data_IF_810244326141
#
_entry.id   IF_810244326141
#
_cell.length_a   1.000
_cell.length_b   1.000
_cell.length_c   1.000
_cell.angle_alpha   90.00
_cell.angle_beta   90.00
_cell.angle_gamma   90.00
#
_symmetry.space_group_name_H-M   'P 1'
#
loop_
_entity.id
_entity.type
_entity.pdbx_description
1 polymer ?
#
# COMPACT_ATOMS: atom_id res chain seq x y z
N UNK A 1 19.11 -7.01 -5.18
CA UNK A 1 19.75 -5.68 -5.50
C UNK A 1 18.17 -4.92 -5.19
N UNK A 2 18.30 -3.62 -4.94
CA UNK A 2 17.39 -3.04 -4.74
C UNK A 2 16.79 -2.12 -5.77
N UNK A 3 15.90 -1.85 -5.51
CA UNK A 3 14.63 -1.17 -6.77
C UNK A 3 15.53 -0.25 -7.64
N UNK A 4 16.11 0.73 -7.24
CA UNK A 4 17.06 1.80 -8.26
C UNK A 4 18.30 0.75 -8.37
N UNK A 5 18.83 0.03 -8.02
CA UNK A 5 20.05 -0.78 -8.49
C UNK A 5 19.26 -1.71 -9.83
N UNK A 6 17.80 -1.80 -9.34
CA UNK A 6 17.54 -2.46 -11.19
C UNK A 6 17.03 -1.44 -11.87
N UNK A 7 16.69 -0.61 -11.42
CA UNK A 7 16.07 0.76 -12.19
C UNK A 7 17.28 1.14 -12.81
N UNK A 8 18.59 1.12 -12.85
CA UNK A 8 19.82 1.28 -13.25
C UNK A 8 20.32 0.52 -14.34
N UNK A 9 20.31 -1.23 -13.76
CA UNK A 9 20.29 -1.94 -14.74
C UNK A 9 19.60 -2.08 -15.95
N UNK A 10 18.43 -1.42 -15.69
CA UNK A 10 17.42 -1.83 -16.96
C UNK A 10 17.75 -0.63 -17.85
N UNK A 11 18.19 0.32 -16.85
CA UNK A 11 18.62 1.74 -18.16
C UNK A 11 19.93 1.22 -18.50
N UNK A 12 20.87 0.95 -18.56
CA UNK A 12 22.22 0.34 -19.10
C UNK A 12 21.89 -0.60 -20.00
N UNK A 13 21.30 -1.30 -19.83
CA UNK A 13 20.49 -2.02 -21.14
C UNK A 13 19.49 -2.07 -22.27
N UNK A 14 18.87 -0.47 -21.96
CA UNK A 14 17.97 -0.15 -23.05
C UNK A 14 16.79 -0.70 -22.55
N UNK A 15 16.01 -0.99 -21.79
CA UNK A 15 14.84 -1.35 -21.50
C UNK A 15 13.96 -0.83 -20.90
N UNK A 16 14.38 0.63 -21.08
CA UNK A 16 13.01 1.60 -20.22
C UNK A 16 12.74 2.09 -21.95
N UNK A 17 11.19 1.99 -21.79
CA UNK A 17 10.67 2.98 -22.46
C UNK A 17 9.76 4.11 -22.55
N UNK A 18 8.96 4.21 -23.96
CA UNK A 18 8.19 5.10 -23.08
C UNK A 18 6.96 4.76 -23.02
N UNK A 19 5.67 5.78 -22.34
CA UNK A 19 4.57 4.55 -21.87
C UNK A 19 3.46 4.47 -23.17
N UNK A 20 3.30 3.82 -23.89
CA UNK A 20 2.15 3.45 -25.33
C UNK A 20 1.16 4.50 -25.38
N UNK A 21 1.07 5.27 -25.82
CA UNK A 21 -0.25 6.28 -26.21
C UNK A 21 -1.67 5.69 -25.82
N UNK A 22 -1.95 4.65 -25.93
CA UNK A 22 -2.81 4.33 -26.12
C UNK A 22 -3.41 3.82 -24.31
N UNK A 23 -2.04 2.94 -23.67
CA UNK A 23 -2.09 2.75 -22.55
C UNK A 23 -2.92 3.76 -21.00
N UNK A 24 -4.07 2.91 -20.37
CA UNK A 24 -5.14 3.81 -19.46
C UNK A 24 -3.99 4.64 -18.50
N UNK A 25 -2.77 4.37 -18.12
CA UNK A 25 -2.01 5.35 -17.39
C UNK A 25 -1.51 6.53 -17.91
N UNK A 26 -1.03 6.31 -19.10
CA UNK A 26 -0.69 7.73 -20.30
C UNK A 26 -2.23 8.74 -20.04
N UNK A 27 -3.28 8.24 -20.08
CA UNK A 27 -4.70 9.02 -20.13
C UNK A 27 -4.47 9.94 -18.67
N UNK A 28 -4.31 8.91 -17.62
CA UNK A 28 -4.32 8.86 -16.11
C UNK A 28 -3.55 10.01 -15.74
N UNK A 29 -2.07 10.06 -16.19
CA UNK A 29 -1.20 11.14 -15.95
C UNK A 29 -1.36 12.41 -16.33
N UNK A 30 -2.30 12.07 -17.43
CA UNK A 30 -2.57 13.43 -18.24
C UNK A 30 -3.35 14.29 -17.68
N UNK A 31 -5.07 12.99 -17.17
CA UNK A 31 -6.25 13.89 -16.75
C UNK A 31 -5.95 14.21 -14.85
N UNK A 32 -5.00 13.59 -14.51
CA UNK A 32 -4.16 14.42 -12.65
C UNK A 32 -3.13 15.16 -12.80
N UNK A 33 -2.76 14.97 -14.05
CA UNK A 33 -1.26 16.11 -14.51
C UNK A 33 -1.28 17.44 -13.16
N UNK A 34 -2.19 18.32 -13.11
CA UNK A 34 -2.16 19.11 -12.03
C UNK A 34 -2.33 19.07 -10.28
N UNK A 35 -2.66 17.69 -10.12
CA UNK A 35 -2.79 16.91 -9.18
C UNK A 35 -1.50 15.98 -8.54
N UNK A 36 -0.70 15.36 -9.68
CA UNK A 36 0.21 14.71 -9.35
C UNK A 36 1.84 15.76 -9.15
N UNK A 37 1.83 16.81 -9.26
CA UNK A 37 2.61 18.06 -9.15
C UNK A 37 2.61 18.62 -7.60
N UNK A 38 1.25 18.02 -7.12
CA UNK A 38 0.97 18.50 -5.80
C UNK A 38 0.58 16.91 -4.84
N UNK A 39 1.21 16.27 -5.76
CA UNK A 39 1.20 14.80 -5.02
C UNK A 39 2.42 14.99 -3.99
N UNK A 40 2.01 14.91 -2.61
CA UNK A 40 3.71 14.46 -1.93
C UNK A 40 4.18 13.01 -2.07
N UNK A 41 5.41 13.17 -2.36
CA UNK A 41 6.56 11.96 -2.23
C UNK A 41 6.40 11.40 -0.88
N UNK A 42 5.98 10.09 -0.48
CA UNK A 42 6.19 9.47 0.48
C UNK A 42 7.11 8.80 0.27
N UNK A 43 8.57 8.84 0.39
CA UNK A 43 9.51 7.59 0.69
C UNK A 43 9.24 6.63 1.66
N UNK A 44 9.40 5.44 1.43
CA UNK A 44 9.98 4.46 2.59
C UNK A 44 11.38 4.20 2.40
N UNK A 45 12.03 4.92 2.63
CA UNK A 45 13.36 5.13 2.40
C UNK A 45 14.15 3.45 3.55
N UNK A 46 14.47 2.97 3.48
CA UNK A 46 14.94 1.39 4.24
C UNK A 46 16.39 1.50 3.96
N UNK A 47 16.71 2.53 4.50
CA UNK A 47 18.73 2.10 4.82
C UNK A 47 18.90 0.71 5.53
N UNK A 48 19.59 -0.09 4.72
CA UNK A 48 19.93 -1.43 5.72
C UNK A 48 21.29 -1.03 6.34
N UNK A 49 21.90 -1.05 7.60
CA UNK A 49 22.95 -1.50 8.15
C UNK A 49 22.77 -2.66 8.73
N UNK A 50 23.40 -4.18 8.09
CA UNK A 50 23.70 -4.89 8.78
C UNK A 50 22.95 -5.38 10.31
N UNK A 51 22.72 -6.91 9.73
CA UNK A 51 22.71 -7.90 10.60
C UNK A 51 20.69 -8.27 10.54
N UNK A 52 20.48 -9.22 9.75
CA UNK A 52 18.80 -9.60 9.12
C UNK A 52 18.87 -11.26 10.09
N UNK A 53 18.48 -10.95 11.09
CA UNK A 53 17.48 -12.19 11.88
C UNK A 53 16.05 -12.29 11.38
N UNK A 54 16.01 -13.21 10.51
CA UNK A 54 14.89 -13.61 9.51
C UNK A 54 13.26 -13.59 10.44
N UNK A 55 12.36 -12.57 10.24
CA UNK A 55 11.02 -12.64 10.73
C UNK A 55 10.19 -11.47 9.89
N UNK A 56 9.06 -12.15 9.46
CA UNK A 56 7.24 -11.61 9.00
C UNK A 56 6.99 -10.91 9.67
N UNK A 57 6.57 -9.74 9.30
CA UNK A 57 6.10 -8.61 9.79
C UNK A 57 6.12 -6.95 9.77
N UNK A 58 5.64 -6.84 8.58
CA UNK A 58 4.88 -5.04 8.87
C UNK A 58 4.04 -5.68 7.63
N UNK A 59 2.58 -6.28 7.63
CA UNK A 59 1.87 -6.40 6.43
C UNK A 59 0.52 -5.62 6.68
N UNK A 60 0.93 -4.29 7.65
CA UNK A 60 -0.05 -3.34 8.18
C UNK A 60 0.02 -2.26 7.76
N UNK A 61 -0.03 -1.90 6.21
CA UNK A 61 0.00 -0.72 5.29
C UNK A 61 -1.17 0.42 5.60
N UNK A 62 -2.39 -0.89 6.04
CA UNK A 62 -3.38 0.31 6.73
C UNK A 62 -3.29 1.14 7.94
N UNK A 63 -2.47 0.72 8.65
CA UNK A 63 -2.43 1.35 9.91
C UNK A 63 -1.42 2.68 9.17
N UNK A 64 -0.79 3.17 7.97
CA UNK A 64 -0.15 4.38 7.72
C UNK A 64 -1.07 5.23 7.75
N UNK A 65 -2.38 4.77 7.31
CA UNK A 65 -3.13 5.92 6.61
C UNK A 65 -4.15 6.98 8.10
N UNK A 66 -3.66 7.90 8.14
CA UNK A 66 -4.28 8.48 9.03
C UNK A 66 -5.86 9.74 7.91
N UNK A 67 -6.59 9.76 9.18
CA UNK A 67 -7.18 11.19 8.64
C UNK A 67 -7.55 12.50 9.61
N UNK A 68 -7.16 13.31 9.52
CA UNK A 68 -6.64 14.45 10.47
C UNK A 68 -7.56 14.51 11.61
N UNK A 69 -8.96 14.28 11.52
CA UNK A 69 -9.90 13.93 12.90
C UNK A 69 -10.08 12.54 12.70
N UNK A 70 -10.02 11.70 12.68
CA UNK A 70 -9.99 10.48 12.58
C UNK A 70 -11.30 9.98 11.81
N UNK A 71 -12.54 9.74 12.94
CA UNK A 71 -13.65 9.58 12.76
C UNK A 71 -14.93 10.36 12.59
N UNK A 72 -14.86 10.89 11.39
CA UNK A 72 -15.48 12.02 10.34
C UNK A 72 -16.65 11.11 9.64
N UNK A 73 -17.85 12.27 9.44
CA UNK A 73 -19.06 11.83 8.37
C UNK A 73 -17.53 11.67 6.51
N UNK A 74 -18.16 10.37 5.79
CA UNK A 74 -18.24 11.15 4.56
C UNK A 74 -17.85 12.21 3.95
N UNK A 75 -17.21 12.07 3.15
CA UNK A 75 -17.13 12.82 2.35
C UNK A 75 -18.51 13.30 1.46
N UNK A 76 -19.18 14.96 0.76
CA UNK A 76 -19.90 14.62 -0.32
C UNK A 76 -18.77 14.71 -2.00
N UNK A 77 -19.21 13.58 -2.38
CA UNK A 77 -18.70 12.78 -3.40
C UNK A 77 -19.86 12.37 -4.46
N UNK A 78 -19.95 12.76 -6.08
CA UNK A 78 -20.89 12.35 -7.04
C UNK A 78 -20.37 10.73 -6.95
N UNK A 79 -21.16 10.14 -6.16
CA UNK A 79 -20.68 8.70 -6.17
C UNK A 79 -21.48 7.89 -7.65
N UNK A 80 -22.43 8.98 -8.53
CA UNK A 80 -22.90 8.13 -9.85
C UNK A 80 -22.01 8.27 -10.65
N UNK A 81 -21.32 9.55 -10.68
CA UNK A 81 -20.16 9.91 -12.17
C UNK A 81 -18.68 8.61 -11.40
N UNK A 82 -18.67 8.82 -10.34
CA UNK A 82 -17.57 8.08 -9.88
C UNK A 82 -17.76 6.51 -10.11
N UNK A 83 -19.07 6.04 -9.84
CA UNK A 83 -19.84 4.54 -10.03
C UNK A 83 -19.42 4.54 -11.53
N UNK A 84 -19.56 5.46 -12.45
CA UNK A 84 -19.46 5.11 -13.85
C UNK A 84 -18.08 4.73 -14.38
N UNK A 85 -17.04 5.68 -13.96
CA UNK A 85 -15.59 5.72 -13.93
C UNK A 85 -15.14 4.18 -13.61
N UNK A 86 -15.57 3.69 -12.37
CA UNK A 86 -15.37 2.37 -11.86
C UNK A 86 -15.99 0.70 -12.86
N UNK A 87 -17.32 1.37 -13.47
CA UNK A 87 -17.72 0.55 -14.26
C UNK A 87 -16.96 0.14 -15.64
N UNK A 88 -16.42 1.63 -16.09
CA UNK A 88 -15.72 1.29 -17.24
C UNK A 88 -14.62 0.77 -17.36
N UNK A 89 -13.46 1.08 -15.99
CA UNK A 89 -12.08 1.04 -15.94
C UNK A 89 -11.43 0.56 -14.64
N UNK A 90 -12.34 -0.14 -14.19
CA UNK A 90 -12.16 -1.36 -12.84
C UNK A 90 -11.55 -0.09 -12.01
N UNK A 91 -10.85 -0.83 -10.98
CA UNK A 91 -9.87 -0.40 -10.05
C UNK A 91 -8.94 0.74 -10.28
N UNK A 92 -8.89 0.69 -11.94
CA UNK A 92 -7.70 1.75 -12.35
C UNK A 92 -8.58 3.17 -12.25
N UNK A 93 -9.97 2.75 -11.87
CA UNK A 93 -10.43 4.45 -12.04
C UNK A 93 -10.03 5.29 -10.70
N UNK A 94 -9.47 4.59 -9.49
CA UNK A 94 -9.05 4.53 -8.55
C UNK A 94 -7.21 4.58 -8.10
N UNK A 95 -6.83 3.72 -8.55
CA UNK A 95 -5.56 3.80 -7.89
C UNK A 95 -4.91 2.94 -9.35
N UNK A 96 -3.70 2.94 -9.31
CA UNK A 96 -2.83 2.25 -11.09
C UNK A 96 -1.37 2.19 -10.62
N UNK A 97 -0.33 1.35 -10.71
CA UNK A 97 0.76 1.16 -10.48
C UNK A 97 1.51 2.01 -11.83
N UNK A 98 2.63 3.15 -11.62
CA UNK A 98 2.91 3.48 -12.88
C UNK A 98 4.62 2.55 -12.94
N UNK A 99 5.04 1.75 -13.88
CA UNK A 99 5.84 1.04 -13.97
C UNK A 99 7.17 1.76 -13.56
N UNK A 100 8.42 1.31 -13.46
CA UNK A 100 9.60 1.64 -13.39
C UNK A 100 10.18 1.47 -14.65
N UNK A 101 9.71 0.31 -15.71
CA UNK A 101 10.01 0.30 -17.06
C UNK A 101 9.75 1.47 -18.07
N UNK A 102 9.16 2.69 -17.67
CA UNK A 102 8.39 3.76 -18.17
C UNK A 102 9.51 4.96 -18.19
N UNK A 103 9.33 5.73 -19.03
CA UNK A 103 10.11 7.32 -19.04
C UNK A 103 9.20 8.25 -18.40
N UNK A 104 9.74 8.71 -17.44
CA UNK A 104 10.77 9.01 -16.70
C UNK A 104 10.56 8.25 -15.42
N UNK A 105 11.26 7.16 -15.44
CA UNK A 105 11.30 5.58 -14.22
C UNK A 105 11.41 6.67 -13.10
N UNK A 106 11.75 7.71 -12.73
CA UNK A 106 11.51 8.42 -11.20
C UNK A 106 10.05 8.30 -10.92
N UNK A 107 9.31 8.47 -11.53
CA UNK A 107 7.74 8.49 -11.82
C UNK A 107 7.19 7.31 -11.06
N UNK A 108 7.86 6.49 -11.12
CA UNK A 108 7.18 4.82 -10.83
C UNK A 108 6.84 4.62 -9.31
N UNK A 109 5.46 4.18 -9.07
CA UNK A 109 4.85 3.60 -8.18
C UNK A 109 3.49 3.68 -7.95
N UNK A 110 2.89 3.38 -6.75
CA UNK A 110 1.47 3.54 -6.78
C UNK A 110 0.92 4.90 -6.75
N UNK A 111 -0.01 5.30 -7.52
CA UNK A 111 -1.27 6.69 -7.48
C UNK A 111 -2.66 6.18 -6.83
N UNK A 112 -2.79 6.81 -6.54
CA UNK A 112 -4.11 6.70 -5.70
C UNK A 112 -5.20 8.28 -5.32
N UNK A 113 -6.49 8.05 -6.09
CA UNK A 113 -7.29 9.42 -5.99
C UNK A 113 -7.98 8.95 -4.69
N UNK A 114 -7.99 10.01 -3.99
CA UNK A 114 -8.67 10.62 -2.35
C UNK A 114 -10.27 10.21 -2.62
N UNK A 115 -10.96 10.51 -3.60
CA UNK A 115 -12.58 10.32 -3.78
C UNK A 115 -12.28 9.02 -3.91
N UNK A 116 -11.31 8.29 -4.40
CA UNK A 116 -11.84 6.82 -4.86
C UNK A 116 -11.61 6.03 -3.65
N UNK A 117 -10.85 6.24 -2.83
CA UNK A 117 -10.54 5.44 -1.50
C UNK A 117 -11.95 6.06 -0.75
N UNK A 118 -12.07 6.92 -0.95
CA UNK A 118 -13.65 7.47 0.03
C UNK A 118 -15.13 6.42 -0.78
N UNK A 119 -15.16 6.54 -1.77
CA UNK A 119 -16.36 6.14 -2.74
C UNK A 119 -16.15 4.38 -2.18
N UNK A 120 -14.70 3.56 -2.33
CA UNK A 120 -14.86 2.41 -1.66
C UNK A 120 -15.12 2.31 -0.18
N UNK A 121 -14.88 3.01 0.26
CA UNK A 121 -15.16 2.82 2.21
C UNK A 121 -16.48 2.97 2.24
N UNK A 122 -17.16 4.40 1.00
CA UNK A 122 -18.67 4.39 1.83
C UNK A 122 -19.60 3.45 1.11
N UNK A 123 -19.53 3.03 -0.06
CA UNK A 123 -20.04 1.85 -1.14
C UNK A 123 -19.87 0.49 -0.85
N UNK A 124 -18.53 0.13 -0.43
CA UNK A 124 -18.08 -1.46 -0.42
C UNK A 124 -18.16 -1.68 1.01
N UNK A 125 -17.69 -1.42 1.78
CA UNK A 125 -17.37 -1.04 3.38
C UNK A 125 -18.20 -0.53 4.18
N UNK A 126 -18.76 0.41 3.75
CA UNK A 126 -20.03 0.74 4.67
C UNK A 126 -20.98 0.23 4.65
N UNK A 127 -21.08 -0.69 4.45
CA UNK A 127 -22.25 -1.75 4.16
C UNK A 127 -22.40 -2.94 5.70
N UNK A 128 -20.84 -3.46 5.88
CA UNK A 128 -20.38 -3.48 6.87
C UNK A 128 -21.00 -3.36 8.38
N UNK A 129 -21.52 -4.12 9.05
CA UNK A 129 -22.38 -3.68 10.34
C UNK A 129 -21.32 -5.11 11.44
N UNK A 130 -20.49 -4.73 11.32
CA UNK A 130 -18.95 -5.38 12.32
C UNK A 130 -18.78 -4.57 13.47
N UNK A 131 -18.43 -5.41 14.63
CA UNK A 131 -17.56 -4.78 15.25
C UNK A 131 -15.91 -5.25 15.06
N UNK A 132 -15.12 -4.26 14.73
CA UNK A 132 -13.71 -4.41 14.41
C UNK A 132 -13.10 -5.42 15.35
N UNK A 133 -11.84 -5.94 14.93
CA UNK A 133 -10.84 -6.84 16.02
C UNK A 133 -10.74 -5.77 17.89
N UNK A 134 -10.95 -4.78 17.61
CA UNK A 134 -10.47 -3.97 18.58
C UNK A 134 -11.94 -3.60 19.22
N UNK A 135 -13.41 -4.38 18.72
CA UNK A 135 -14.10 -4.51 20.32
C UNK A 135 -15.14 -3.49 19.93
N UNK A 136 -14.53 -2.31 19.35
CA UNK A 136 -15.72 -1.04 18.70
C UNK A 136 -16.42 -1.58 17.09
N UNK A 137 -17.66 -1.14 16.93
CA UNK A 137 -17.86 -1.11 15.72
C UNK A 137 -17.22 -0.34 14.33
N UNK A 138 -16.68 -0.37 13.23
CA UNK A 138 -15.99 0.23 12.49
C UNK A 138 -16.84 1.66 11.80
N UNK A 139 -15.88 2.53 11.86
CA UNK A 139 -15.89 3.74 11.69
C UNK A 139 -15.42 4.51 10.41
N UNK A 140 -15.34 5.68 9.83
CA UNK A 140 -14.56 6.33 8.84
C UNK A 140 -13.72 5.81 8.64
N UNK A 141 -12.87 5.93 9.55
CA UNK A 141 -11.46 5.69 9.26
C UNK A 141 -10.88 4.17 9.10
N UNK A 142 -11.49 3.58 9.51
CA UNK A 142 -11.57 1.74 9.44
C UNK A 142 -11.81 1.62 8.30
N UNK A 143 -12.72 2.15 7.32
CA UNK A 143 -13.20 2.01 5.77
C UNK A 143 -12.73 2.47 5.42
N UNK A 144 -12.28 3.31 5.47
CA UNK A 144 -10.62 4.57 4.82
C UNK A 144 -9.44 3.59 4.66
N UNK A 145 -9.17 3.21 5.43
CA UNK A 145 -7.85 2.48 5.85
C UNK A 145 -8.12 0.65 5.28
N UNK A 146 -9.20 0.05 5.47
CA UNK A 146 -9.79 -1.22 4.57
C UNK A 146 -9.32 -0.64 3.14
N UNK A 147 -9.88 0.70 2.16
CA UNK A 147 -10.38 1.18 1.09
C UNK A 147 -8.62 1.18 0.40
N UNK A 148 -7.71 2.11 1.20
CA UNK A 148 -6.40 1.95 1.13
C UNK A 148 -5.89 0.99 0.84
N UNK A 149 -5.89 -0.17 1.50
CA UNK A 149 -5.20 -1.33 1.75
C UNK A 149 -5.97 -2.31 0.77
N UNK A 150 -7.06 -2.15 0.40
CA UNK A 150 -7.55 -3.15 -0.99
C UNK A 150 -6.80 -2.30 -2.35
N UNK A 151 -6.46 -1.33 -2.65
CA UNK A 151 -6.10 -0.18 -3.29
C UNK A 151 -4.56 -0.45 -3.37
N UNK A 152 -3.94 -0.56 -2.46
CA UNK A 152 -2.50 -0.46 -2.36
C UNK A 152 -2.37 -2.07 -2.88
N UNK A 153 -3.01 -3.40 -2.49
CA UNK A 153 -2.68 -4.61 -2.49
C UNK A 153 -2.86 -5.08 -4.01
N UNK A 154 -3.66 -4.74 -4.20
CA UNK A 154 -3.72 -4.42 -6.30
C UNK A 154 -2.87 -4.00 -7.01
N UNK A 155 -2.84 -2.78 -6.28
CA UNK A 155 -1.56 -2.45 -7.29
C UNK A 155 0.15 -2.79 -7.19
N UNK A 156 0.09 -3.17 -6.11
CA UNK A 156 1.57 -3.83 -5.43
C UNK A 156 1.48 -5.78 -5.60
N UNK A 157 0.28 -6.14 -6.50
CA UNK A 157 0.98 -7.20 -7.56
C UNK A 157 1.44 -6.65 -9.00
N UNK A 158 0.89 -5.49 -9.56
CA UNK A 158 1.26 -5.04 -10.84
C UNK A 158 2.79 -4.86 -10.82
N UNK A 159 3.24 -4.27 -9.58
CA UNK A 159 4.54 -3.71 -8.89
C UNK A 159 5.79 -5.34 -9.13
N UNK A 160 4.69 -6.68 -8.30
CA UNK A 160 5.36 -7.89 -8.52
C UNK A 160 5.71 -8.42 -9.97
N UNK A 161 4.43 -7.74 -10.82
CA UNK A 161 4.79 -8.59 -12.47
C UNK A 161 5.71 -7.92 -12.95
N UNK A 162 6.19 -6.40 -12.49
CA UNK A 162 7.09 -5.86 -13.01
C UNK A 162 8.14 -6.26 -12.58
N UNK A 163 8.61 -6.67 -11.02
CA UNK A 163 10.24 -7.25 -10.71
C UNK A 163 10.02 -9.04 -11.01
N UNK A 164 9.15 -9.06 -11.69
CA UNK A 164 9.44 -10.70 -12.49
C UNK A 164 10.06 -10.47 -13.30
N UNK A 165 9.37 -9.67 -14.31
CA UNK A 165 10.12 -9.10 -16.05
C UNK A 165 10.95 -9.07 -15.83
N UNK A 166 11.65 -7.96 -14.63
CA UNK A 166 13.12 -7.54 -14.70
C UNK A 166 14.08 -8.61 -14.56
N UNK A 167 13.73 -9.33 -13.66
CA UNK A 167 14.39 -10.59 -13.15
C UNK A 167 14.46 -11.70 -14.63
N UNK A 168 13.61 -11.44 -15.20
CA UNK A 168 14.07 -12.14 -16.58
C UNK A 168 14.79 -11.40 -17.82
N UNK A 169 14.71 -10.04 -17.59
CA UNK A 169 15.47 -9.05 -18.48
C UNK A 169 16.39 -9.28 -18.10
N UNK A 170 17.07 -9.06 -17.04
CA UNK A 170 18.72 -9.40 -16.20
C UNK A 170 19.01 -10.91 -16.75
N UNK A 171 18.25 -11.21 -15.64
CA UNK A 171 18.73 -12.96 -15.86
C UNK A 171 19.03 -13.58 -17.61
N UNK A 172 18.35 -12.63 -18.30
CA UNK A 172 18.59 -13.20 -19.53
C UNK A 172 20.37 -12.42 -20.23
N UNK A 173 20.68 -13.49 -21.12
CA UNK A 173 21.97 -12.82 -21.76
C UNK A 173 21.85 -11.94 -23.14
N UNK A 174 20.07 -11.63 -23.50
CA UNK A 174 19.80 -11.45 -24.18
C UNK A 174 19.11 -9.83 -23.96
N UNK A 175 19.40 -8.47 -24.40
CA UNK A 175 18.50 -7.42 -24.36
C UNK A 175 17.51 -7.64 -24.92
N UNK A 176 16.14 -8.41 -24.55
CA UNK A 176 15.17 -8.61 -24.18
C UNK A 176 14.00 -8.24 -23.65
N UNK A 177 12.97 -7.03 -23.83
CA UNK A 177 12.24 -6.26 -23.05
C UNK A 177 10.83 -6.95 -22.65
N UNK A 178 11.07 -7.56 -21.95
CA UNK A 178 10.16 -8.97 -21.54
C UNK A 178 8.80 -7.84 -21.06
N UNK A 179 9.34 -7.09 -20.29
CA UNK A 179 7.60 -6.06 -19.37
C UNK A 179 7.08 -5.29 -20.53
N UNK A 180 7.94 -4.76 -21.38
CA UNK A 180 7.08 -3.93 -22.70
C UNK A 180 6.76 -5.03 -23.55
N UNK A 181 6.80 -5.66 -24.27
CA UNK A 181 6.01 -6.81 -24.99
C UNK A 181 5.00 -7.47 -24.35
N UNK A 182 5.42 -8.16 -23.09
CA UNK A 182 4.30 -8.34 -22.40
C UNK A 182 3.10 -7.44 -22.49
N UNK A 183 3.46 -6.27 -22.33
CA UNK A 183 2.14 -4.73 -21.59
C UNK A 183 1.67 -4.77 -23.47
N UNK A 184 2.33 -4.27 -24.44
CA UNK A 184 1.78 -4.11 -25.78
C UNK A 184 1.07 -5.48 -26.54
N UNK A 185 2.07 -6.70 -26.00
CA UNK A 185 0.95 -7.65 -26.88
C UNK A 185 -0.26 -8.57 -26.32
N UNK A 186 -0.16 -8.41 -24.83
CA UNK A 186 -0.88 -9.31 -23.91
C UNK A 186 -1.50 -8.51 -23.32
N UNK A 187 -1.17 -7.53 -22.26
CA UNK A 187 -2.00 -6.76 -21.12
C UNK A 187 -3.31 -6.19 -21.81
N UNK A 188 -2.50 -4.80 -23.03
CA UNK A 188 -3.47 -4.38 -23.81
C UNK A 188 -4.54 -5.22 -24.60
N UNK A 189 -4.11 -6.50 -25.00
CA UNK A 189 -4.53 -6.63 -25.95
C UNK A 189 -5.80 -8.40 -25.41
N UNK A 190 -6.40 -8.06 -24.49
CA UNK A 190 -7.40 -8.81 -23.95
C UNK A 190 -8.01 -9.81 -25.01
N UNK A 191 -8.02 -11.39 -24.84
CA UNK A 191 -8.92 -12.00 -25.69
C UNK A 191 -10.49 -12.64 -25.59
N UNK A 192 -10.64 -12.19 -24.42
CA UNK A 192 -11.77 -12.27 -23.61
C UNK A 192 -12.04 -12.35 -22.57
N UNK A 193 -13.32 -12.25 -21.38
CA UNK A 193 -13.82 -10.97 -20.61
C UNK A 193 -13.02 -11.68 -19.35
N UNK A 194 -12.05 -12.83 -19.40
CA UNK A 194 -11.11 -13.04 -18.28
C UNK A 194 -9.78 -12.67 -18.10
N UNK A 195 -9.37 -11.67 -19.10
CA UNK A 195 -8.20 -11.03 -19.74
C UNK A 195 -8.33 -9.68 -19.41
N UNK A 196 -7.13 -8.92 -19.13
CA UNK A 196 -5.98 -9.64 -18.73
C UNK A 196 -5.69 -10.79 -17.65
N UNK A 197 -5.17 -11.56 -17.36
CA UNK A 197 -5.16 -12.55 -16.37
C UNK A 197 -4.52 -11.67 -15.10
N UNK A 198 -3.82 -10.56 -15.20
CA UNK A 198 -2.85 -10.01 -14.21
C UNK A 198 -4.07 -9.76 -13.82
N UNK A 199 -5.07 -8.48 -14.06
CA UNK A 199 -6.03 -8.38 -13.15
C UNK A 199 -6.83 -9.35 -12.12
N UNK A 200 -7.36 -10.01 -12.33
CA UNK A 200 -8.03 -11.22 -12.18
C UNK A 200 -6.66 -11.32 -10.87
N UNK A 201 -5.86 -11.71 -11.35
CA UNK A 201 -4.55 -12.00 -10.00
C UNK A 201 -4.21 -11.15 -9.44
N UNK A 202 -4.24 -9.98 -9.47
CA UNK A 202 -4.22 -8.69 -8.14
C UNK A 202 -5.44 -8.76 -7.55
N UNK A 203 -6.71 -8.81 -7.55
CA UNK A 203 -7.74 -9.10 -6.97
C UNK A 203 -7.53 -10.33 -6.27
N UNK A 204 -7.47 -11.62 -6.65
CA UNK A 204 -7.14 -12.55 -5.85
C UNK A 204 -5.77 -12.24 -4.98
N UNK A 205 -4.96 -11.78 -5.24
CA UNK A 205 -3.71 -11.41 -3.94
C UNK A 205 -4.49 -10.31 -3.06
N UNK A 206 -4.91 -9.52 -3.61
CA UNK A 206 -5.49 -8.69 -2.46
C UNK A 206 -6.61 -9.10 -1.92
N UNK A 207 -7.74 -10.04 -2.29
CA UNK A 207 -8.71 -10.64 -1.36
C UNK A 207 -7.82 -11.76 0.11
N UNK A 208 -7.07 -12.64 -0.91
CA UNK A 208 -6.40 -13.40 -0.07
C UNK A 208 -6.07 -12.83 1.35
N UNK A 209 -5.16 -11.72 1.40
CA UNK A 209 -4.46 -10.51 2.54
C UNK A 209 -5.68 -10.09 3.50
N UNK A 210 -7.29 -10.27 3.26
CA UNK A 210 -8.76 -10.14 4.49
C UNK A 210 -8.49 -11.14 4.67
N UNK A 211 -8.86 -11.08 5.89
CA UNK A 211 -9.17 -12.36 6.90
C UNK A 211 -10.77 -12.43 7.32
N UNK A 212 -11.14 -11.68 7.49
CA UNK A 212 -12.48 -11.32 8.20
C UNK A 212 -13.51 -11.65 6.82
N UNK A 213 -14.47 -12.62 6.82
CA UNK A 213 -15.34 -13.13 6.28
C UNK A 213 -16.27 -12.23 5.52
N UNK A 214 -16.96 -10.90 6.45
CA UNK A 214 -18.25 -10.46 6.06
C UNK A 214 -17.00 -9.38 5.13
N UNK A 215 -15.88 -8.99 5.32
CA UNK A 215 -14.89 -8.13 4.16
C UNK A 215 -14.50 -8.51 2.86
N UNK A 216 -14.49 -10.28 3.26
CA UNK A 216 -14.67 -11.23 2.01
C UNK A 216 -15.34 -11.08 1.04
N UNK A 217 -16.33 -10.94 1.69
CA UNK A 217 -18.21 -11.39 1.42
C UNK A 217 -18.27 -9.59 0.48
N UNK A 218 -17.93 -8.51 0.82
CA UNK A 218 -18.33 -7.33 0.06
C UNK A 218 -17.05 -6.91 -0.97
N UNK A 219 -16.24 -7.53 -0.62
CA UNK A 219 -14.85 -7.50 -1.99
C UNK A 219 -15.51 -8.21 -2.92
N UNK A 220 -15.91 -9.74 -3.01
CA UNK A 220 -16.44 -10.17 -3.70
C UNK A 220 -17.33 -9.79 -4.75
N UNK A 221 -18.35 -9.50 -3.82
CA UNK A 221 -19.58 -8.74 -4.85
C UNK A 221 -19.15 -7.89 -5.76
N UNK A 222 -17.99 -6.48 -4.95
CA UNK A 222 -17.10 -5.70 -5.71
C UNK A 222 -16.30 -6.07 -6.87
N UNK A 223 -15.45 -7.03 -6.66
CA UNK A 223 -14.52 -7.61 -7.95
C UNK A 223 -15.42 -8.14 -8.53
N UNK A 224 -16.59 -8.91 -8.51
CA UNK A 224 -17.80 -9.65 -9.57
C UNK A 224 -18.56 -8.51 -10.64
N UNK A 225 -18.74 -7.60 -10.16
CA UNK A 225 -19.12 -6.01 -10.77
C UNK A 225 -18.20 -5.22 -11.40
N UNK A 226 -17.33 -5.49 -11.50
CA UNK A 226 -15.40 -4.65 -12.37
C UNK A 226 -15.50 -4.99 -13.62
N UNK A 227 -15.42 -4.65 -14.51
CA UNK A 227 -15.00 -4.75 -16.03
C UNK A 227 -14.16 -6.27 -16.44
N UNK A 228 -13.93 -6.33 -18.01
CA UNK A 228 -13.23 -7.50 -18.02
C UNK A 228 -11.70 -8.02 -17.55
N UNK A 229 -11.20 -8.83 -17.08
CA UNK A 229 -9.94 -9.08 -16.47
C UNK A 229 -10.40 -9.64 -14.91
N UNK A 230 -10.94 -8.32 -14.02
CA UNK A 230 -11.21 -7.93 -13.14
C UNK A 230 -12.49 -9.06 -12.28
N UNK A 231 -13.28 -8.86 -13.04
CA UNK A 231 -14.30 -9.75 -12.65
C UNK A 231 -14.36 -11.56 -12.39
N UNK A 232 -12.70 -11.74 -13.02
CA UNK A 232 -12.52 -13.15 -13.30
C UNK A 232 -11.47 -13.90 -11.20
N UNK A 233 -11.66 -13.12 -10.49
CA UNK A 233 -11.45 -13.06 -9.33
C UNK A 233 -11.10 -14.78 -8.80
N UNK A 234 -12.59 -15.49 -8.91
CA UNK A 234 -13.22 -16.61 -8.35
C UNK A 234 -11.93 -17.54 -9.50
N UNK A 235 -11.48 -17.11 -10.29
CA UNK A 235 -10.43 -17.99 -11.38
C UNK A 235 -9.03 -18.49 -10.28
N UNK A 236 -8.90 -17.72 -9.42
CA UNK A 236 -7.13 -17.79 -8.59
C UNK A 236 -7.66 -17.39 -7.10
N UNK A 237 -8.54 -17.27 -6.31
CA UNK A 237 -8.96 -17.38 -4.93
C UNK A 237 -8.23 -18.53 -4.16
N UNK A 238 -8.37 -20.08 -4.87
CA UNK A 238 -7.49 -20.90 -4.31
C UNK A 238 -6.32 -20.94 -4.54
N UNK A 239 -5.42 -21.28 -3.39
CA UNK A 239 -3.85 -21.41 -3.47
C UNK A 239 -3.30 -21.89 -4.82
N UNK A 240 -4.04 -22.97 -5.20
CA UNK A 240 -3.87 -23.77 -6.25
C UNK A 240 -3.69 -23.15 -7.20
N UNK A 241 -4.90 -22.82 -7.83
CA UNK A 241 -5.55 -22.24 -9.05
C UNK A 241 -4.69 -20.48 -9.05
N UNK A 242 -4.07 -20.05 -7.59
CA UNK A 242 -3.43 -18.76 -7.73
C UNK A 242 -1.64 -18.86 -8.52
N UNK A 243 -1.64 -20.26 -7.97
CA UNK A 243 -0.32 -21.05 -8.06
C UNK A 243 -0.41 -21.34 -9.91
N UNK A 244 -1.06 -21.85 -10.21
CA UNK A 244 -1.41 -21.57 -11.67
C UNK A 244 -1.55 -20.97 -12.61
N UNK A 245 -2.15 -19.66 -11.74
CA UNK A 245 -2.54 -17.86 -12.34
C UNK A 245 -0.84 -17.95 -12.80
N UNK A 246 -0.18 -17.48 -11.49
CA UNK A 246 1.58 -17.16 -11.54
C UNK A 246 2.27 -17.89 -12.80
N UNK A 247 2.43 -19.29 -12.78
CA UNK A 247 2.86 -19.85 -13.78
C UNK A 247 2.36 -19.31 -15.49
N UNK A 248 0.74 -19.40 -15.72
CA UNK A 248 0.56 -18.57 -16.70
C UNK A 248 0.67 -17.27 -16.79
N UNK A 249 0.67 -16.56 -15.85
CA UNK A 249 1.06 -15.41 -15.96
C UNK A 249 3.03 -15.00 -16.34
N UNK A 250 3.66 -15.25 -15.83
CA UNK A 250 4.82 -15.47 -15.75
C UNK A 250 5.77 -15.42 -17.40
N UNK A 251 4.62 -17.12 -18.17
CA UNK A 251 4.68 -17.51 -19.70
C UNK A 251 4.21 -16.39 -20.23
N UNK A 252 3.22 -15.70 -19.88
CA UNK A 252 2.58 -14.59 -21.28
C UNK A 252 3.59 -13.61 -21.02
N UNK A 253 4.44 -13.30 -20.06
CA UNK A 253 6.11 -11.96 -19.64
C UNK A 253 6.78 -12.77 -20.41
N UNK A 254 7.53 -13.88 -20.65
CA UNK A 254 8.42 -14.42 -20.89
C UNK A 254 7.76 -14.83 -22.56
N UNK A 255 7.00 -15.04 -23.11
CA UNK A 255 6.92 -15.37 -24.18
C UNK A 255 6.38 -13.65 -25.00
N UNK A 256 6.38 -12.95 -24.63
CA UNK A 256 5.74 -11.53 -24.96
C UNK A 256 4.12 -12.00 -25.67
N UNK A 257 3.46 -13.04 -25.53
CA UNK A 257 2.43 -13.44 -26.33
C UNK A 257 1.64 -14.40 -25.72
N UNK A 258 0.37 -14.96 -26.02
CA UNK A 258 -0.71 -15.49 -26.14
C UNK A 258 -0.11 -17.08 -26.44
N UNK A 259 0.44 -17.45 -25.21
CA UNK A 259 0.79 -19.28 -25.21
C UNK A 259 -0.38 -19.59 -24.89
N UNK A 260 -0.45 -20.75 -25.19
CA UNK A 260 -0.66 -22.15 -24.58
C UNK A 260 -0.05 -22.94 -23.54
N UNK A 261 1.35 -22.70 -23.36
CA UNK A 261 1.98 -23.65 -22.33
C UNK A 261 1.97 -23.39 -21.27
N UNK A 262 2.50 -23.83 -20.37
CA UNK A 262 2.66 -22.91 -18.35
C UNK A 262 4.02 -23.38 -18.32
N UNK A 263 5.03 -22.42 -17.94
CA UNK A 263 6.15 -22.51 -17.64
C UNK A 263 6.06 -22.49 -16.24
N UNK A 264 7.33 -23.38 -15.08
CA UNK A 264 7.14 -23.54 -14.01
C UNK A 264 8.18 -21.99 -13.27
N UNK A 265 7.13 -20.90 -13.55
CA UNK A 265 7.82 -19.41 -13.68
C UNK A 265 6.86 -19.04 -12.29
N UNK A 266 6.26 -19.57 -11.38
CA UNK A 266 5.60 -19.30 -10.13
C UNK A 266 6.51 -18.23 -9.59
N UNK A 267 7.87 -18.76 -9.27
CA UNK A 267 8.99 -18.41 -8.16
C UNK A 267 8.80 -16.83 -8.66
N UNK A 268 9.23 -16.39 -9.53
CA UNK A 268 9.27 -14.88 -10.30
C UNK A 268 8.32 -14.30 -9.38
N UNK A 269 7.29 -14.40 -8.96
CA UNK A 269 5.74 -13.73 -7.97
C UNK A 269 6.05 -14.03 -6.63
N UNK A 270 7.23 -14.68 -6.03
CA UNK A 270 7.30 -14.75 -4.47
C UNK A 270 7.82 -14.25 -3.71
N UNK A 271 6.85 -13.12 -3.09
CA UNK A 271 7.56 -11.62 -2.62
C UNK A 271 8.58 -12.08 -1.71
N UNK A 272 8.82 -12.93 -0.85
CA UNK A 272 9.48 -13.48 0.30
C UNK A 272 10.68 -13.90 -0.25
N UNK A 273 10.58 -15.03 -1.39
CA UNK A 273 12.01 -15.04 -2.15
C UNK A 273 12.26 -14.24 -2.88
N UNK A 274 11.90 -12.81 -3.25
CA UNK A 274 12.48 -12.08 -3.75
C UNK A 274 12.92 -10.57 -2.73
N UNK A 275 12.50 -11.13 -1.88
CA UNK A 275 13.13 -9.81 -0.64
C UNK A 275 12.04 -8.32 -0.17
N UNK A 276 11.00 -8.84 -1.03
CA UNK A 276 10.27 -7.65 -1.57
C UNK A 276 9.64 -7.21 0.01
N UNK A 277 9.03 -5.90 -0.20
CA UNK A 277 8.61 -5.22 0.68
C UNK A 277 7.75 -4.00 0.18
N UNK A 278 6.86 -3.80 1.31
CA UNK A 278 5.50 -2.83 1.01
C UNK A 278 6.02 -1.44 0.84
N UNK A 279 7.31 -1.31 1.86
CA UNK A 279 7.85 -0.14 1.56
C UNK A 279 8.77 0.07 0.57
N UNK A 280 9.14 -1.04 -0.34
CA UNK A 280 10.11 -0.05 -1.19
C UNK A 280 8.87 0.52 -2.49
N UNK A 281 8.04 0.52 -2.28
CA UNK A 281 7.04 1.03 -3.18
C UNK A 281 6.58 2.26 -3.11
N UNK A 282 6.92 3.72 -3.47
CA UNK A 282 6.39 4.82 -3.67
C UNK A 282 5.00 4.95 -3.62
N UNK A 283 3.98 5.59 -2.68
CA UNK A 283 2.79 5.82 -2.55
C UNK A 283 2.77 7.40 -2.78
N UNK A 284 1.60 7.61 -3.75
CA UNK A 284 1.29 9.24 -4.30
C UNK A 284 -0.70 9.30 -4.09
N UNK A 285 -0.66 9.79 -2.83
CA UNK A 285 -2.30 10.40 -2.86
C UNK A 285 -2.11 11.48 -3.40
N UNK A 286 -3.54 11.26 -4.65
CA UNK A 286 -3.77 12.48 -5.66
C UNK A 286 -4.91 13.09 -4.55
N UNK A 287 -4.87 14.39 -4.14
CA UNK A 287 -5.95 15.32 -2.96
C UNK A 287 -6.72 15.74 -4.51
N UNK A 288 -8.24 15.33 -4.63
CA UNK A 288 -9.29 15.88 -5.84
C UNK A 288 -10.68 16.59 -4.81
N UNK A 289 -10.27 15.72 -3.16
CA UNK A 289 -11.09 16.29 -2.50
C UNK A 289 -10.64 17.47 -1.46
N UNK A 290 -11.53 19.31 -1.79
CA UNK A 290 -10.86 20.08 -1.45
C UNK A 290 -10.75 20.49 0.30
N UNK A 291 -11.98 20.03 0.76
CA UNK A 291 -11.81 19.86 2.52
C UNK A 291 -10.62 18.79 3.21
N UNK A 292 -9.91 19.91 3.79
CA UNK A 292 -9.09 19.72 4.66
C UNK A 292 -9.01 18.46 5.64
N UNK A 293 -10.08 18.45 5.94
CA UNK A 293 -10.36 17.38 6.94
C UNK A 293 -10.59 16.15 6.77
N UNK A 294 -10.69 15.79 5.42
CA UNK A 294 -10.49 14.22 4.52
C UNK A 294 -9.50 14.48 3.96
N UNK A 295 -8.47 15.29 4.24
CA UNK A 295 -7.21 14.57 3.49
C UNK A 295 -6.54 13.44 4.54
N UNK A 296 -6.39 12.32 3.22
CA UNK A 296 -5.23 11.05 3.58
C UNK A 296 -4.18 11.72 3.57
N UNK A 297 -3.38 11.52 5.21
CA UNK A 297 -1.95 11.02 4.97
C UNK A 297 -1.59 10.31 4.97
N UNK A 298 -0.23 10.10 4.77
CA UNK A 298 0.48 8.49 5.08
C UNK A 298 1.34 8.67 6.31
N UNK A 299 1.37 8.25 7.30
CA UNK A 299 2.70 8.60 8.37
C UNK A 299 4.16 7.24 8.01
N UNK A 300 4.62 8.42 7.54
CA UNK A 300 6.26 7.73 7.13
C UNK A 300 6.75 8.21 7.89
N UNK A 301 7.39 9.23 8.25
CA UNK A 301 7.98 9.93 9.78
C UNK A 301 6.75 11.05 10.38
N UNK A 302 7.81 11.08 11.16
CA UNK A 302 7.48 12.64 12.85
C UNK A 302 8.52 13.21 12.75
N UNK A 303 8.58 14.01 12.35
CA UNK A 303 9.73 15.09 12.54
C UNK A 303 9.91 15.04 14.26
N UNK A 304 11.05 15.24 14.88
CA UNK A 304 11.03 15.73 16.04
C UNK A 304 10.63 17.35 16.64
N UNK A 305 10.48 18.16 15.50
CA UNK A 305 9.99 19.45 15.77
C UNK A 305 8.50 19.45 15.52
N UNK A 306 7.70 18.52 15.00
CA UNK A 306 6.47 18.15 15.17
C UNK A 306 5.97 17.56 17.02
N UNK A 307 6.71 17.28 17.86
CA UNK A 307 6.15 16.36 19.03
C UNK A 307 6.55 17.30 20.08
N UNK A 308 4.88 17.44 20.90
CA UNK A 308 4.53 18.05 21.31
C UNK A 308 4.34 17.22 22.96
N UNK A 309 4.84 17.47 23.88
CA UNK A 309 4.94 16.47 25.42
C UNK A 309 3.63 16.68 25.98
N UNK A 310 2.57 16.42 26.69
CA UNK A 310 1.73 16.58 27.34
C UNK A 310 1.71 16.80 29.06
N UNK A 311 1.40 17.45 29.66
CA UNK A 311 1.68 17.53 31.63
C UNK A 311 2.37 16.64 31.75
N UNK A 312 1.30 15.04 31.81
CA UNK A 312 1.43 13.81 32.04
C UNK A 312 3.02 12.97 31.48
N UNK A 313 3.02 13.18 30.11
CA UNK A 313 4.13 12.82 29.40
C UNK A 313 5.82 13.28 30.22
N UNK A 314 5.89 14.62 30.64
CA UNK A 314 6.64 15.17 31.37
C UNK A 314 6.88 14.54 32.50
N UNK A 315 5.79 14.16 33.06
CA UNK A 315 5.58 14.01 34.51
C UNK A 315 6.76 12.23 34.75
N UNK A 316 6.22 11.98 33.76
CA UNK A 316 6.43 10.32 33.06
C UNK A 316 8.04 9.87 32.91
N UNK A 317 8.59 11.03 32.39
CA UNK A 317 9.64 11.16 31.51
C UNK A 317 11.00 11.61 32.68
N UNK A 318 10.70 12.31 33.91
CA UNK A 318 11.20 12.45 35.14
C UNK A 318 11.58 11.47 35.87
N UNK A 319 10.85 10.73 35.88
CA UNK A 319 10.93 9.35 36.70
C UNK A 319 11.83 7.88 35.94
N UNK A 320 12.41 8.43 34.75
CA UNK A 320 12.78 7.46 33.98
C UNK A 320 14.41 7.22 34.37
N UNK A 321 14.87 6.28 34.08
CA UNK A 321 16.71 5.71 34.22
C UNK A 321 17.06 6.35 33.27
N UNK A 322 18.79 7.15 33.03
CA UNK A 322 19.29 7.54 32.06
C UNK A 322 19.27 6.35 30.76
N UNK A 323 19.04 5.27 31.26
CA UNK A 323 19.41 4.56 30.12
C UNK A 323 18.34 4.21 29.14
N UNK A 324 16.74 4.51 29.86
CA UNK A 324 15.73 4.57 29.19
C UNK A 324 15.57 5.85 28.16
N UNK A 325 16.05 6.93 28.52
CA UNK A 325 16.12 8.41 27.77
C UNK A 325 16.99 8.09 26.98
N UNK A 326 17.94 7.36 26.80
CA UNK A 326 19.34 7.06 25.59
C UNK A 326 18.21 6.17 24.80
N UNK A 327 17.57 5.76 25.00
CA UNK A 327 16.80 4.70 24.46
C UNK A 327 15.67 5.07 23.16
N UNK A 328 14.98 6.43 24.65
CA UNK A 328 13.85 7.32 24.04
C UNK A 328 14.78 8.17 23.16
N UNK A 329 15.64 8.49 22.53
CA UNK A 329 16.26 9.71 21.97
C UNK A 329 16.79 8.45 20.52
N UNK A 330 16.90 7.45 20.62
CA UNK A 330 17.27 6.52 19.75
C UNK A 330 15.68 6.36 19.10
N UNK A 331 14.72 6.18 19.42
CA UNK A 331 13.47 6.26 19.08
C UNK A 331 12.95 7.19 18.32
N UNK A 332 13.03 8.21 19.05
CA UNK A 332 12.83 9.54 18.94
C UNK A 332 13.84 9.84 16.95
N UNK A 333 14.83 9.53 16.77
CA UNK A 333 15.73 9.58 15.78
C UNK A 333 14.75 8.46 14.55
N UNK A 334 14.72 7.26 15.02
CA UNK A 334 13.99 6.21 14.26
C UNK A 334 12.77 7.23 13.46
N UNK A 335 11.85 7.79 14.47
CA UNK A 335 10.66 8.12 14.16
C UNK A 335 10.61 8.96 13.45
N UNK A 336 11.82 10.03 13.33
CA UNK A 336 11.96 11.37 12.79
C UNK A 336 12.43 10.56 11.00
N UNK A 337 13.18 9.93 10.99
CA UNK A 337 13.70 8.94 9.36
C UNK A 337 12.47 7.87 9.05
N UNK A 338 12.03 6.90 10.08
CA UNK A 338 11.15 6.13 9.56
C UNK A 338 10.00 5.85 10.65
N UNK A 339 8.99 6.25 10.55
CA UNK A 339 8.30 5.95 11.81
C UNK A 339 7.44 4.42 11.52
N UNK A 340 7.83 3.88 10.40
CA UNK A 340 7.81 2.24 10.10
C UNK A 340 8.44 1.53 10.74
N UNK A 341 9.44 2.07 11.28
CA UNK A 341 10.97 1.26 11.08
C UNK A 341 10.80 0.25 12.18
N UNK A 342 10.88 -1.10 11.99
CA UNK A 342 10.52 -2.16 12.62
C UNK A 342 10.75 -2.44 13.87
N UNK A 343 11.93 -2.02 14.47
CA UNK A 343 12.51 -2.01 16.19
C UNK A 343 11.26 -0.90 16.66
N UNK A 344 10.55 -0.10 16.28
CA UNK A 344 9.62 0.98 16.73
C UNK A 344 8.28 0.64 17.17
N UNK A 345 7.70 -0.70 16.23
CA UNK A 345 6.47 -1.28 16.36
C UNK A 345 5.86 -0.47 16.73
N UNK A 346 5.33 0.73 15.40
CA UNK A 346 4.23 1.69 15.44
C UNK A 346 3.00 1.11 15.36
N UNK A 347 2.36 1.80 15.87
CA UNK A 347 1.01 0.72 16.01
C UNK A 347 -0.24 1.18 16.66
N UNK A 348 -1.54 1.56 15.99
CA UNK A 348 -2.57 2.02 16.76
C UNK A 348 -2.95 0.91 18.19
N UNK A 349 -3.04 1.96 19.10
CA UNK A 349 -3.99 1.24 20.33
C UNK A 349 -5.43 0.76 20.42
N UNK A 350 -5.83 -0.59 20.11
CA UNK A 350 -7.02 -0.78 20.24
C UNK A 350 -7.89 -0.16 21.23
N UNK A 351 -8.95 -0.12 20.72
CA UNK A 351 -9.99 0.83 21.32
C UNK A 351 -9.86 2.47 21.08
N UNK A 352 -8.54 2.83 20.76
CA UNK A 352 -8.47 4.24 20.53
C UNK A 352 -8.27 4.71 18.91
N UNK A 353 -8.77 5.77 18.37
CA UNK A 353 -8.53 5.96 17.07
C UNK A 353 -7.59 6.63 16.49
N UNK A 354 -7.00 7.66 17.41
CA UNK A 354 -5.86 8.63 17.21
C UNK A 354 -5.05 8.03 17.75
N UNK A 355 -4.75 7.02 18.69
CA UNK A 355 -3.98 7.20 19.71
C UNK A 355 -2.99 5.41 18.88
N UNK A 356 -1.55 5.95 19.02
CA UNK A 356 -0.33 5.12 18.74
C UNK A 356 0.80 4.43 19.85
N UNK A 357 1.37 3.80 19.51
CA UNK A 357 2.55 3.29 20.44
C UNK A 357 3.15 3.12 19.72
N UNK A 358 4.46 3.84 20.40
CA UNK A 358 6.40 3.54 20.00
C UNK A 358 6.61 2.50 20.79
N UNK A 359 7.59 1.55 20.47
CA UNK A 359 8.57 0.94 21.31
C UNK A 359 9.66 1.70 21.27
N UNK A 360 10.11 1.32 22.63
CA UNK A 360 11.34 2.04 23.19
C UNK A 360 12.20 0.76 23.45
N UNK A 361 11.60 0.01 24.12
CA UNK A 361 12.66 -1.47 24.53
C UNK A 361 11.53 -2.48 24.58
N UNK A 362 11.87 -3.49 25.07
CA UNK A 362 10.78 -4.82 25.93
C UNK A 362 9.73 -3.95 26.64
N UNK A 363 10.34 -3.63 27.25
CA UNK A 363 9.56 -2.88 28.73
C UNK A 363 8.96 -1.82 28.90
N UNK A 364 9.11 -0.82 27.89
CA UNK A 364 8.75 0.64 27.76
C UNK A 364 7.97 0.94 26.34
N UNK A 365 6.85 1.73 26.59
CA UNK A 365 6.22 2.44 25.41
C UNK A 365 6.13 3.54 26.31
N UNK A 366 6.05 4.50 24.70
CA UNK A 366 5.47 6.18 24.39
C UNK A 366 3.43 5.22 23.65
N UNK A 367 2.58 6.06 24.08
CA UNK A 367 1.78 6.55 23.87
C UNK A 367 1.89 8.02 23.24
N UNK A 368 0.61 8.44 21.62
CA UNK A 368 1.10 9.45 21.07
C UNK A 368 0.10 9.68 20.54
N UNK A 369 -0.57 10.60 20.20
CA UNK A 369 -1.58 11.05 18.92
C UNK A 369 -1.30 12.34 18.26
N UNK A 370 -2.10 12.28 17.05
CA UNK A 370 -1.71 13.38 15.97
C UNK A 370 -2.73 14.53 16.72
N UNK A 371 -2.59 16.05 16.33
CA UNK A 371 -3.54 17.23 17.53
C UNK A 371 -2.54 18.38 16.49
N UNK A 372 -3.36 18.88 16.03
CA UNK A 372 -3.37 20.04 14.72
C UNK A 372 -2.28 19.94 13.89
N UNK A 373 -1.95 18.94 12.92
CA UNK A 373 -0.51 18.82 12.65
C UNK A 373 0.35 18.60 13.51
N UNK A 374 0.54 18.76 14.20
CA UNK A 374 1.81 17.91 15.55
C UNK A 374 1.09 16.55 16.11
N UNK A 375 2.04 15.97 17.08
CA UNK A 375 1.91 14.52 17.29
C UNK A 375 2.51 15.27 19.25
N UNK A 376 1.23 14.86 20.03
CA UNK A 376 1.08 15.05 21.29
C UNK A 376 1.83 13.68 21.73
N UNK A 377 3.06 13.77 22.21
CA UNK A 377 3.20 12.60 23.37
C UNK A 377 2.55 12.46 24.66
N UNK A 378 1.52 11.14 24.87
CA UNK A 378 1.07 11.14 25.76
C UNK A 378 1.35 10.44 26.80
N UNK A 379 1.45 9.50 26.54
CA UNK A 379 2.60 8.58 28.30
C UNK A 379 4.09 7.86 27.65
N UNK A 380 4.83 7.75 28.98
CA UNK A 380 5.39 6.91 28.59
C UNK A 380 5.35 5.81 30.27
N UNK A 381 5.53 4.69 29.97
CA UNK A 381 5.00 3.40 30.88
C UNK A 381 6.06 2.72 30.44
N UNK A 382 5.50 1.55 31.49
CA UNK A 382 5.67 0.31 30.89
C UNK A 382 4.72 -0.34 30.15
N UNK A 383 4.62 -1.38 29.56
CA UNK A 383 4.07 -2.03 28.11
C UNK A 383 2.27 -2.31 28.75
N UNK A 384 1.67 -2.72 30.17
CA UNK A 384 0.41 -3.00 30.51
C UNK A 384 0.52 -1.80 30.74
N UNK A 385 0.59 -0.56 31.50
CA UNK A 385 0.08 0.48 32.09
C UNK A 385 -0.48 1.13 30.80
N UNK A 386 0.63 1.77 29.30
CA UNK A 386 0.31 2.33 28.62
C UNK A 386 -0.87 1.77 27.77
N UNK A 387 -0.99 0.40 27.59
CA UNK A 387 -2.30 0.02 27.04
C UNK A 387 -4.03 0.02 28.33
N UNK A 388 -3.61 -0.05 29.81
CA UNK A 388 -4.61 0.11 30.54
C UNK A 388 -4.91 1.64 30.04
N UNK A 389 -3.90 2.27 30.59
CA UNK A 389 -4.31 4.28 30.65
C UNK A 389 -3.47 4.62 29.61
N UNK A 390 -3.98 5.42 28.62
CA UNK A 390 -2.89 5.81 27.01
C UNK A 390 -2.83 7.46 27.52
N UNK A 391 -3.71 7.52 27.99
CA UNK A 391 -4.28 9.24 28.18
C UNK A 391 -4.54 9.70 27.21
N UNK A 392 -5.07 9.16 26.14
CA UNK A 392 -6.19 10.27 24.84
C UNK A 392 -7.51 9.19 24.51
N UNK A 393 -7.18 7.84 25.26
CA UNK A 393 -8.71 7.44 24.40
C UNK A 393 -9.56 8.12 26.15
#
# INVERSE_FOLDING_TARGET
MNVNEIIEELRNRKLIDDIPEEHIINHKEKKYEKFIEKAKYYPFSFERRETVEWFVGNENVDQSVLISNGNVEFPEIDTEEIGKELADEGIEAFAWYRSFHWNPSYKWGIYMVDKGIYYIARNVFGKIKQVSPQGRCYNTLDFVQQSFRLLFLHEFFHYITDIAASILEIGSLSTHPYYNEYVKNVYMCPRNKNEPVEEAMANAFAFNKFRESSIRQQLRIFMKNQPAGYSALEQYVRRRDFIHGRRKLGTLIRDGAHANGVAPLETLFDCYSCDLHFGDVPIYIIPTIKDSKYVIKLITSIPRSTLIQSPTFKKDLKRLSPDIIRKYQKALQMLEYNAQHRGLKFEKIKGCDTVFTVRIDRNYRISMRPLNGKWELLRFAEHDEVYRNPGGC
#
